data_IF_477193360746
#
_entry.id   IF_477193360746
#
_cell.length_a   1.000
_cell.length_b   1.000
_cell.length_c   1.000
_cell.angle_alpha   90.00
_cell.angle_beta   90.00
_cell.angle_gamma   90.00
#
_symmetry.space_group_name_H-M   'P 1'
#
loop_
_entity.id
_entity.type
_entity.pdbx_description
1 polymer ?
#
# COMPACT_ATOMS: atom_id res chain seq x y z
N UNK A 1 15.46 4.30 25.34
CA UNK A 1 15.63 3.30 24.87
C UNK A 1 14.02 1.99 25.07
N UNK A 2 13.50 2.09 24.11
CA UNK A 2 12.03 1.44 23.50
C UNK A 2 12.86 0.35 23.02
N UNK A 3 12.35 -0.83 23.53
CA UNK A 3 12.38 -2.10 23.08
C UNK A 3 11.71 -2.45 21.98
N UNK A 4 11.92 -1.67 20.83
CA UNK A 4 10.40 -2.04 19.70
C UNK A 4 10.43 -3.36 19.57
N UNK A 5 9.70 -4.40 20.25
CA UNK A 5 9.76 -6.17 20.24
C UNK A 5 8.23 -6.15 18.93
N UNK A 6 8.85 -6.24 17.78
CA UNK A 6 8.22 -6.21 16.72
C UNK A 6 7.33 -8.01 16.97
N UNK A 7 6.02 -7.34 16.94
CA UNK A 7 5.30 -8.14 17.14
C UNK A 7 4.82 -9.28 16.10
N UNK A 8 5.02 -10.65 15.76
CA UNK A 8 4.80 -11.58 14.75
C UNK A 8 3.21 -11.71 14.69
N UNK A 9 2.38 -11.48 13.64
CA UNK A 9 1.38 -11.93 13.27
C UNK A 9 1.11 -12.65 12.08
N UNK A 10 0.28 -13.45 11.91
CA UNK A 10 0.51 -14.81 10.81
C UNK A 10 -0.92 -14.39 10.28
N UNK A 11 -0.82 -14.49 9.13
CA UNK A 11 -2.14 -13.71 8.24
C UNK A 11 -2.14 -14.55 6.77
N UNK A 12 -2.56 -15.34 6.83
CA UNK A 12 -2.86 -16.38 5.40
C UNK A 12 -1.55 -17.07 5.13
N UNK A 13 -1.00 -17.46 5.97
CA UNK A 13 0.21 -17.92 6.07
C UNK A 13 1.96 -17.47 5.52
N UNK A 14 1.24 -16.39 5.81
CA UNK A 14 2.51 -15.03 5.56
C UNK A 14 2.95 -14.30 7.15
N UNK A 15 4.11 -14.05 8.16
CA UNK A 15 4.29 -13.41 8.90
C UNK A 15 4.42 -11.97 8.94
N UNK A 16 3.77 -11.14 9.25
CA UNK A 16 4.31 -9.92 9.51
C UNK A 16 4.83 -9.35 10.61
N UNK A 17 5.98 -8.98 10.18
CA UNK A 17 6.92 -8.53 11.78
C UNK A 17 6.64 -7.05 11.97
N UNK A 18 5.50 -6.64 12.67
CA UNK A 18 4.99 -5.02 12.62
C UNK A 18 4.98 -4.66 14.18
N UNK A 19 5.24 -3.72 14.62
CA UNK A 19 4.83 -3.09 16.03
C UNK A 19 3.28 -3.31 16.29
N UNK A 20 3.28 -3.14 17.99
CA UNK A 20 1.77 -3.38 18.46
C UNK A 20 0.86 -2.42 18.35
N UNK A 21 1.53 -1.05 17.48
CA UNK A 21 1.35 0.25 17.06
C UNK A 21 -0.46 -0.18 16.49
N UNK A 22 0.19 -1.53 15.41
CA UNK A 22 -0.94 -1.77 14.07
C UNK A 22 -1.34 -2.86 14.52
N UNK A 23 -3.21 -2.35 15.13
CA UNK A 23 -3.50 -3.47 15.42
C UNK A 23 -4.72 -4.29 14.17
N UNK A 24 -5.50 -5.60 14.35
CA UNK A 24 -6.53 -5.97 13.56
C UNK A 24 -6.37 -5.89 11.97
N UNK A 25 -4.96 -6.73 12.18
CA UNK A 25 -4.69 -6.73 10.60
C UNK A 25 -5.46 -7.59 9.93
N UNK A 26 -5.73 -7.48 8.57
CA UNK A 26 -6.80 -7.89 7.78
C UNK A 26 -6.59 -8.35 6.68
N UNK A 27 -6.11 -8.95 6.02
CA UNK A 27 -5.98 -9.58 4.39
C UNK A 27 -6.84 -8.99 3.52
N UNK A 28 -5.77 -7.64 2.52
CA UNK A 28 -7.12 -6.95 1.57
C UNK A 28 -6.41 -7.96 0.55
N UNK A 29 -5.10 -7.68 -0.21
CA UNK A 29 -4.96 -8.41 -1.45
C UNK A 29 -3.26 -8.98 -1.42
N UNK A 30 -3.25 -9.52 -2.29
CA UNK A 30 -1.80 -10.46 -2.85
C UNK A 30 -1.43 -10.60 -4.22
N UNK A 31 0.03 -9.85 -4.23
CA UNK A 31 -0.12 -9.72 -5.36
C UNK A 31 1.78 -10.23 -6.05
N UNK A 32 1.82 -10.13 -7.16
CA UNK A 32 3.88 -11.01 -7.70
C UNK A 32 4.79 -10.27 -6.63
N UNK A 33 4.30 -8.86 -5.89
CA UNK A 33 5.40 -8.26 -4.98
C UNK A 33 5.01 -7.94 -3.42
N UNK A 34 4.31 -9.12 -3.24
CA UNK A 34 4.31 -9.16 -1.69
C UNK A 34 2.54 -9.38 -1.53
N UNK A 35 2.21 -9.16 -0.33
CA UNK A 35 1.27 -9.12 0.79
C UNK A 35 0.28 -7.95 1.43
N UNK A 36 -0.42 -7.67 1.12
CA UNK A 36 -1.19 -5.80 1.21
C UNK A 36 -2.58 -6.04 2.95
N UNK A 37 -2.42 -5.64 3.54
CA UNK A 37 -3.45 -5.96 5.39
C UNK A 37 -4.21 -4.35 5.35
N UNK A 38 -5.07 -4.22 5.85
CA UNK A 38 -5.65 -3.10 6.60
C UNK A 38 -5.18 -3.59 7.82
N UNK A 39 -4.97 -2.06 8.49
CA UNK A 39 -4.78 -2.42 10.42
C UNK A 39 -5.12 -1.07 10.63
N UNK A 40 -5.62 -1.02 11.73
CA UNK A 40 -5.90 0.09 12.71
C UNK A 40 -4.52 0.76 13.33
N UNK A 41 -4.70 2.00 13.00
CA UNK A 41 -2.78 2.48 13.55
C UNK A 41 -3.48 3.34 15.00
N UNK A 42 -3.05 2.86 15.95
CA UNK A 42 -3.50 3.41 17.52
C UNK A 42 -2.68 4.62 17.54
N UNK A 43 -1.77 5.29 17.25
CA UNK A 43 -1.36 6.00 17.46
C UNK A 43 -1.12 7.36 16.71
N UNK A 44 -2.15 6.82 15.03
CA UNK A 44 -2.75 8.08 14.29
C UNK A 44 -4.35 8.12 14.45
N UNK A 45 -4.98 6.90 14.94
CA UNK A 45 -6.39 6.87 14.90
C UNK A 45 -6.82 6.44 13.58
N UNK A 46 -6.55 6.22 12.82
CA UNK A 46 -6.91 5.79 11.71
C UNK A 46 -6.73 4.47 11.10
N UNK A 47 -7.67 4.15 9.59
CA UNK A 47 -7.03 2.72 9.01
C UNK A 47 -6.32 3.07 8.36
N UNK A 48 -5.53 2.11 7.92
CA UNK A 48 -4.28 2.45 7.15
C UNK A 48 -3.78 0.82 6.37
N UNK A 49 -3.24 0.80 5.32
CA UNK A 49 -2.82 -0.58 4.60
C UNK A 49 -1.28 -0.63 5.30
N UNK A 50 -1.40 -1.90 5.25
CA UNK A 50 0.79 -1.92 5.46
C UNK A 50 0.80 -3.08 3.93
N UNK A 51 1.78 -2.72 3.14
CA UNK A 51 2.60 -3.59 1.96
C UNK A 51 3.18 -4.09 2.42
N UNK A 52 3.64 -5.12 2.77
CA UNK A 52 4.76 -6.24 2.92
C UNK A 52 5.26 -7.12 1.51
N UNK A 53 6.74 -6.31 1.20
CA UNK A 53 7.47 -6.61 0.08
C UNK A 53 8.83 -7.76 0.76
N UNK A 54 9.03 -8.37 0.07
CA UNK A 54 10.25 -9.68 0.05
C UNK A 54 11.10 -9.20 -1.30
N UNK A 55 11.78 -8.24 -1.30
CA UNK A 55 12.37 -7.43 -2.43
C UNK A 55 13.53 -8.32 -3.18
N UNK A 56 14.43 -8.77 -2.23
CA UNK A 56 16.15 -9.24 -1.79
C UNK A 56 16.36 -11.25 -2.55
N UNK A 57 14.50 -11.25 -2.99
CA UNK A 57 14.58 -12.50 -3.62
C UNK A 57 15.14 -12.34 -5.20
N UNK A 58 15.17 -11.22 -5.43
CA UNK A 58 15.94 -10.87 -7.00
C UNK A 58 16.84 -9.47 -6.70
N UNK A 59 18.21 -9.22 -7.75
CA UNK A 59 18.26 -7.46 -8.12
C UNK A 59 17.33 -7.03 -8.59
N UNK A 60 16.58 -7.49 -9.79
CA UNK A 60 15.04 -6.82 -10.20
C UNK A 60 14.18 -6.38 -9.41
N UNK A 61 13.84 -7.11 -8.96
CA UNK A 61 12.64 -7.17 -7.72
C UNK A 61 13.33 -6.00 -6.47
N UNK A 62 14.61 -5.87 -6.21
CA UNK A 62 14.68 -4.71 -5.59
C UNK A 62 15.08 -3.49 -6.34
N UNK A 63 15.40 -3.31 -7.47
CA UNK A 63 15.21 -2.16 -8.26
C UNK A 63 13.74 -1.71 -8.90
N UNK A 64 13.06 -2.71 -8.49
CA UNK A 64 11.78 -2.07 -8.90
C UNK A 64 10.99 -1.56 -7.51
N UNK A 65 11.15 -2.52 -6.57
CA UNK A 65 10.85 -1.48 -5.33
C UNK A 65 11.60 -0.31 -4.83
N UNK A 66 12.66 -0.17 -4.63
CA UNK A 66 13.32 1.32 -4.76
C UNK A 66 12.97 2.23 -5.70
N UNK A 67 12.39 1.82 -7.15
CA UNK A 67 11.79 2.89 -7.84
C UNK A 67 10.63 3.23 -7.45
N UNK A 68 9.56 2.27 -6.78
CA UNK A 68 8.43 2.63 -6.35
C UNK A 68 8.45 3.24 -5.07
N UNK A 69 9.39 3.25 -4.07
CA UNK A 69 9.52 3.72 -3.32
C UNK A 69 9.65 5.54 -3.13
N UNK A 70 10.76 5.37 -4.31
CA UNK A 70 11.80 6.95 -5.03
C UNK A 70 10.66 7.77 -5.07
N UNK A 71 9.40 7.13 -6.32
CA UNK A 71 8.66 7.53 -7.06
C UNK A 71 7.53 8.21 -6.02
N UNK A 72 6.82 6.94 -4.96
CA UNK A 72 5.91 7.50 -4.67
C UNK A 72 6.35 8.85 -3.29
N UNK A 73 7.30 8.30 -3.29
CA UNK A 73 8.17 9.36 -1.80
C UNK A 73 8.12 11.17 -2.52
N UNK A 74 8.18 11.13 -3.87
CA UNK A 74 8.20 12.63 -4.09
C UNK A 74 6.96 12.90 -4.91
N UNK A 75 6.50 12.07 -4.94
CA UNK A 75 4.97 12.44 -6.11
C UNK A 75 3.48 12.98 -4.70
N UNK A 76 3.21 14.20 -4.13
CA UNK A 76 2.34 14.38 -3.68
C UNK A 76 1.26 14.88 -4.54
N UNK A 77 0.29 14.09 -4.58
CA UNK A 77 -1.25 14.38 -5.09
C UNK A 77 -2.27 13.36 -4.89
N UNK A 78 -3.74 14.19 -4.80
CA UNK A 78 -4.58 13.10 -4.24
C UNK A 78 -5.09 12.39 -4.83
N UNK A 79 -5.04 11.99 -6.58
CA UNK A 79 -4.75 10.95 -7.29
C UNK A 79 -3.78 10.36 -7.49
N UNK A 80 -2.91 10.50 -6.36
CA UNK A 80 -1.88 9.17 -6.77
C UNK A 80 -1.70 8.61 -5.03
N UNK A 81 -1.52 7.48 -4.81
CA UNK A 81 -1.47 6.75 -3.34
C UNK A 81 0.12 7.38 -2.77
N UNK A 82 -0.26 7.40 -1.33
CA UNK A 82 0.53 7.92 -0.46
C UNK A 82 1.18 7.10 0.40
N UNK A 83 2.70 7.14 0.45
CA UNK A 83 3.85 6.29 1.53
C UNK A 83 3.40 7.12 2.40
N UNK A 84 2.43 6.88 3.49
CA UNK A 84 2.45 7.65 5.27
C UNK A 84 3.75 7.45 5.97
N UNK A 85 4.82 6.11 5.95
CA UNK A 85 5.42 5.50 6.74
C UNK A 85 6.33 4.30 6.36
N UNK A 86 7.72 4.52 6.47
CA UNK A 86 8.36 3.11 5.77
C UNK A 86 8.79 2.56 6.95
N UNK A 87 8.48 1.53 7.20
CA UNK A 87 9.18 0.38 8.77
C UNK A 87 10.44 0.25 8.35
N UNK A 88 11.29 0.76 9.44
CA UNK A 88 12.85 0.75 9.48
C UNK A 88 13.14 -0.90 9.88
N UNK A 89 13.68 -2.31 9.08
CA UNK A 89 14.28 -3.25 9.60
C UNK A 89 15.06 -2.54 11.30
N UNK A 90 15.26 -3.41 12.42
CA UNK A 90 15.68 -3.29 13.21
C UNK A 90 17.33 -3.31 13.10
N UNK A 91 18.22 -4.26 11.87
CA UNK A 91 19.63 -3.96 11.35
C UNK A 91 18.96 -4.47 10.16
N UNK A 92 20.14 -4.35 8.93
CA UNK A 92 20.43 -4.25 7.77
C UNK A 92 20.57 -5.98 7.95
N UNK A 93 21.02 -6.51 8.60
CA UNK A 93 21.38 -8.05 8.17
C UNK A 93 20.18 -8.42 8.38
N UNK A 94 18.86 -8.13 9.00
CA UNK A 94 17.63 -8.55 9.89
C UNK A 94 16.45 -7.81 8.28
N UNK A 95 17.28 -7.57 7.49
CA UNK A 95 16.33 -6.89 6.46
C UNK A 95 16.19 -7.87 5.55
N UNK A 96 15.01 -8.49 5.41
CA UNK A 96 14.40 -10.02 5.05
C UNK A 96 13.04 -8.97 4.11
N UNK A 97 11.99 -8.06 4.45
CA UNK A 97 10.69 -7.64 4.08
C UNK A 97 10.69 -6.07 4.55
N UNK A 98 10.05 -5.42 3.59
CA UNK A 98 9.51 -4.08 3.79
C UNK A 98 8.44 -3.92 3.38
N UNK A 99 7.96 -3.22 4.41
CA UNK A 99 7.00 -2.89 4.71
C UNK A 99 6.07 -0.90 4.75
N UNK A 100 5.59 -1.01 3.73
CA UNK A 100 5.46 0.60 3.20
C UNK A 100 4.05 0.64 4.27
N UNK A 101 3.40 1.54 4.64
CA UNK A 101 2.43 2.15 5.43
C UNK A 101 1.57 3.23 4.21
N UNK A 102 0.49 2.94 4.34
CA UNK A 102 -0.11 3.70 2.77
C UNK A 102 -1.50 4.53 3.21
N UNK A 103 -2.25 4.76 2.62
CA UNK A 103 -3.41 5.28 2.85
C UNK A 103 -4.36 3.95 2.43
N UNK A 104 -4.95 3.86 3.49
CA UNK A 104 -6.53 2.70 2.93
C UNK A 104 -7.86 2.68 2.04
N UNK A 105 -8.03 2.45 0.92
CA UNK A 105 -8.74 2.78 0.36
C UNK A 105 -9.48 1.51 0.31
N UNK A 106 -11.23 2.15 0.02
CA UNK A 106 -12.36 1.04 0.18
C UNK A 106 -12.74 -0.07 -0.76
N UNK A 107 -11.63 0.09 -2.07
CA UNK A 107 -11.58 -1.08 -3.13
C UNK A 107 -11.39 -0.55 -4.06
N UNK A 108 -10.96 -1.72 -5.48
CA UNK A 108 -10.23 -0.97 -6.59
C UNK A 108 -10.94 -0.98 -7.71
N UNK A 109 -11.09 -0.32 -8.89
CA UNK A 109 -11.48 -0.77 -9.73
C UNK A 109 -11.87 -1.38 -10.64
N UNK A 110 -11.27 -2.86 -10.52
CA UNK A 110 -11.76 -3.56 -11.08
C UNK A 110 -12.89 -4.76 -10.30
N UNK A 111 -12.68 -4.35 -8.84
CA UNK A 111 -13.75 -5.31 -8.11
C UNK A 111 -15.04 -4.32 -8.45
N UNK A 112 -15.34 -2.78 -8.59
CA UNK A 112 -15.48 -2.09 -9.03
C UNK A 112 -16.84 -2.63 -10.03
N UNK A 113 -16.11 -2.64 -11.58
CA UNK A 113 -16.52 -3.11 -12.44
C UNK A 113 -16.98 -4.61 -12.64
N UNK A 114 -16.15 -5.05 -11.96
CA UNK A 114 -16.69 -6.61 -12.21
C UNK A 114 -18.31 -6.96 -11.27
N UNK A 115 -18.23 -6.46 -9.88
CA UNK A 115 -19.35 -6.44 -9.22
C UNK A 115 -20.32 -5.11 -9.41
N UNK A 116 -20.97 -5.31 -10.34
CA UNK A 116 -21.80 -4.64 -10.91
C UNK A 116 -23.09 -5.26 -10.54
N UNK A 117 -24.10 -4.80 -9.51
CA UNK A 117 -25.75 -5.53 -9.39
C UNK A 117 -26.36 -4.46 -8.95
N UNK A 118 -27.08 -4.55 -9.28
CA UNK A 118 -28.67 -3.91 -8.71
C UNK A 118 -28.53 -2.42 -8.88
N UNK A 119 -27.75 -1.96 -6.96
CA UNK A 119 -27.42 -0.31 -6.78
C UNK A 119 -26.20 0.00 -6.92
N UNK A 120 -25.13 -1.36 -7.45
CA UNK A 120 -23.59 -0.68 -7.27
C UNK A 120 -23.59 -0.01 -9.41
N UNK A 121 -24.35 0.17 -10.08
CA UNK A 121 -24.35 0.53 -11.35
C UNK A 121 -23.77 1.70 -11.44
N UNK A 122 -22.56 1.60 -12.22
CA UNK A 122 -21.61 2.93 -12.83
C UNK A 122 -22.68 3.85 -13.82
N UNK A 123 -22.97 4.94 -13.35
CA UNK A 123 -23.43 5.88 -14.18
C UNK A 123 -22.44 7.08 -15.05
N UNK A 124 -22.58 7.34 -16.02
CA UNK A 124 -22.03 7.90 -16.54
C UNK A 124 -21.03 9.04 -16.04
N UNK A 125 -21.37 9.67 -15.02
CA UNK A 125 -21.52 10.79 -14.12
C UNK A 125 -19.81 10.61 -13.80
N UNK A 126 -20.04 9.17 -13.02
CA UNK A 126 -18.93 7.84 -12.39
C UNK A 126 -17.71 7.82 -13.33
N UNK A 127 -17.95 7.43 -14.57
CA UNK A 127 -17.32 6.95 -15.54
C UNK A 127 -16.47 8.32 -15.57
N UNK A 128 -16.97 9.28 -15.92
CA UNK A 128 -16.83 10.91 -16.64
C UNK A 128 -15.68 10.75 -15.09
N UNK A 129 -16.03 11.27 -14.02
CA UNK A 129 -15.67 11.48 -12.56
C UNK A 129 -14.01 10.87 -12.44
N UNK A 130 -14.41 8.99 -12.66
CA UNK A 130 -13.29 8.24 -12.80
C UNK A 130 -11.80 8.87 -13.74
N UNK A 131 -12.56 9.14 -15.20
CA UNK A 131 -11.44 9.17 -15.99
C UNK A 131 -10.99 10.73 -15.88
N UNK A 132 -11.54 11.55 -15.35
CA UNK A 132 -10.60 12.77 -15.12
C UNK A 132 -9.67 12.25 -13.94
N UNK A 133 -10.02 11.67 -13.18
CA UNK A 133 -9.45 11.92 -11.90
C UNK A 133 -8.06 10.76 -12.34
N UNK A 134 -8.36 9.71 -13.55
CA UNK A 134 -7.00 8.94 -13.36
C UNK A 134 -6.13 10.18 -14.36
N UNK A 135 -6.98 10.64 -15.35
CA UNK A 135 -6.03 11.81 -16.35
C UNK A 135 -5.71 13.13 -15.72
N UNK A 136 -6.15 13.05 -14.68
CA UNK A 136 -5.52 14.22 -13.62
C UNK A 136 -4.19 13.74 -12.92
N UNK A 137 -4.08 12.55 -12.44
CA UNK A 137 -3.11 12.04 -11.96
C UNK A 137 -1.93 11.72 -12.62
N UNK A 138 -2.25 11.18 -13.87
CA UNK A 138 -1.29 11.07 -15.09
C UNK A 138 -0.82 12.59 -15.57
N UNK A 139 -1.34 13.64 -15.49
CA UNK A 139 -0.90 14.95 -15.80
C UNK A 139 0.28 14.97 -14.94
N UNK A 140 0.14 15.01 -13.35
CA UNK A 140 1.14 15.41 -12.32
C UNK A 140 2.05 14.40 -12.63
N UNK A 141 1.76 13.15 -12.94
CA UNK A 141 3.35 11.96 -13.23
C UNK A 141 4.05 12.56 -14.08
N UNK A 142 3.55 12.69 -15.37
CA UNK A 142 4.20 13.51 -16.51
C UNK A 142 4.38 14.54 -16.12
N UNK A 143 3.90 15.97 -15.60
CA UNK A 143 5.15 16.88 -15.03
C UNK A 143 6.29 16.73 -14.48
N UNK A 144 6.05 15.67 -13.35
CA UNK A 144 7.54 15.08 -12.46
C UNK A 144 9.00 14.48 -13.58
N UNK A 145 8.37 14.20 -14.55
CA UNK A 145 9.48 13.28 -15.71
C UNK A 145 9.28 12.17 -15.31
N UNK A 146 8.25 11.08 -14.85
CA UNK A 146 8.33 9.76 -13.93
C UNK A 146 7.48 9.21 -15.65
#
# INVERSE_FOLDING_TARGET
MTSNTNNIIQIRGQDFAVSNRFVNLKYLASGAYGMVVSAFDTQKLTNIAIKKISPFLSKINCQRTLREIRILQRLKHENIINIIEILKPTSLEQMKDIYLIETLMDTDLSQLITNQNGSKILSDDHILYFTYQLLRGVKYIHSANV
#
